data_IF_629580818201
#
_entry.id   IF_629580818201
#
_cell.length_a   1.000
_cell.length_b   1.000
_cell.length_c   1.000
_cell.angle_alpha   90.00
_cell.angle_beta   90.00
_cell.angle_gamma   90.00
#
_symmetry.space_group_name_H-M   'P 1'
#
loop_
_entity.id
_entity.type
_entity.pdbx_description
1 polymer ?
#
# COMPACT_ATOMS: atom_id res chain seq x y z
N UNK A 1 -12.08 33.65 13.78
CA UNK A 1 -13.88 33.31 13.13
C UNK A 1 -13.77 32.04 12.20
N UNK A 2 -14.47 31.36 12.53
CA UNK A 2 -14.83 30.44 11.87
C UNK A 2 -15.65 30.81 10.60
N UNK A 3 -15.26 30.58 9.03
CA UNK A 3 -16.51 30.96 7.79
C UNK A 3 -17.24 29.68 7.56
N UNK A 4 -16.14 28.40 7.68
CA UNK A 4 -16.72 26.99 7.05
C UNK A 4 -16.74 25.59 8.16
N UNK A 5 -17.49 26.47 8.98
CA UNK A 5 -17.26 25.31 10.36
C UNK A 5 -17.83 24.15 9.88
N UNK A 6 -19.23 24.00 9.41
CA UNK A 6 -19.90 23.12 9.00
C UNK A 6 -19.33 22.04 7.83
N UNK A 7 -18.61 23.06 6.23
CA UNK A 7 -18.14 22.04 5.64
C UNK A 7 -16.59 21.51 6.68
N UNK A 8 -15.82 22.16 7.19
CA UNK A 8 -14.63 21.87 7.75
C UNK A 8 -15.15 20.84 8.51
N UNK A 9 -16.16 20.15 9.35
CA UNK A 9 -16.65 19.28 9.85
C UNK A 9 -17.16 17.85 9.10
N UNK A 10 -17.73 18.48 8.25
CA UNK A 10 -18.27 17.00 7.14
C UNK A 10 -16.85 16.85 6.23
N UNK A 11 -16.10 17.75 6.17
CA UNK A 11 -15.38 17.23 4.87
C UNK A 11 -13.99 16.74 6.05
N UNK A 12 -14.10 17.25 7.28
CA UNK A 12 -12.95 16.39 8.30
C UNK A 12 -13.39 14.83 8.83
N UNK A 13 -14.73 14.59 8.56
CA UNK A 13 -15.39 13.34 9.01
C UNK A 13 -14.89 12.66 7.53
N UNK A 14 -15.19 13.17 6.41
CA UNK A 14 -15.42 11.81 5.21
C UNK A 14 -13.47 11.30 5.44
N UNK A 15 -12.76 12.63 5.41
CA UNK A 15 -11.28 12.22 4.90
C UNK A 15 -11.03 11.33 6.46
N UNK A 16 -11.25 11.69 8.16
CA UNK A 16 -11.30 10.37 8.83
C UNK A 16 -11.91 9.23 8.55
N UNK A 17 -13.18 8.95 7.66
CA UNK A 17 -13.73 7.73 7.47
C UNK A 17 -13.07 7.09 6.50
N UNK A 18 -12.24 7.68 5.61
CA UNK A 18 -11.16 6.96 4.30
C UNK A 18 -10.22 6.30 5.27
N UNK A 19 -9.82 6.05 6.42
CA UNK A 19 -8.99 5.28 7.39
C UNK A 19 -9.78 3.56 7.21
N UNK A 20 -10.77 3.87 7.16
CA UNK A 20 -11.25 1.99 6.35
C UNK A 20 -10.83 1.05 5.52
N UNK A 21 -10.66 2.51 4.51
CA UNK A 21 -10.08 1.52 3.22
C UNK A 21 -8.43 2.21 3.13
N UNK A 22 -8.30 2.73 3.46
CA UNK A 22 -6.44 3.61 3.12
C UNK A 22 -6.33 4.47 4.14
N UNK A 23 -5.42 4.13 5.54
CA UNK A 23 -4.80 5.14 5.95
C UNK A 23 -3.18 5.73 5.72
N UNK A 24 -3.33 5.23 4.77
CA UNK A 24 -2.32 6.46 4.01
C UNK A 24 -2.85 7.58 3.18
N UNK A 25 -4.01 7.47 2.90
CA UNK A 25 -4.91 8.49 2.96
C UNK A 25 -5.04 9.94 3.52
N UNK A 26 -5.50 9.24 4.44
CA UNK A 26 -5.90 9.84 5.53
C UNK A 26 -4.53 10.60 5.85
N UNK A 27 -3.40 10.40 5.88
CA UNK A 27 -1.97 10.68 6.51
C UNK A 27 -1.65 11.69 5.66
N UNK A 28 -1.86 11.46 3.95
CA UNK A 28 -1.44 12.16 3.12
C UNK A 28 -2.84 13.00 3.07
N UNK A 29 -3.79 13.23 3.39
CA UNK A 29 -4.80 14.63 3.21
C UNK A 29 -4.21 15.64 4.29
N UNK A 30 -4.24 14.91 5.85
CA UNK A 30 -3.60 15.74 7.18
C UNK A 30 -2.47 16.34 6.86
N UNK A 31 -1.20 16.04 5.76
CA UNK A 31 -0.06 16.93 5.39
C UNK A 31 -0.65 17.58 4.75
N UNK A 32 -1.37 17.75 3.72
CA UNK A 32 -2.03 18.85 2.68
C UNK A 32 -2.72 19.47 3.17
N UNK A 33 -2.94 18.88 4.60
CA UNK A 33 -4.13 20.17 5.24
C UNK A 33 -3.16 21.02 6.18
N UNK A 34 -2.43 20.33 6.61
CA UNK A 34 -0.95 20.98 7.41
C UNK A 34 -0.64 22.14 6.74
N UNK A 35 -0.30 22.11 5.56
CA UNK A 35 -0.21 22.84 4.28
C UNK A 35 -0.36 24.40 5.01
N UNK A 36 -1.69 23.66 4.43
CA UNK A 36 -2.82 24.56 3.88
C UNK A 36 -3.24 25.62 4.97
N UNK A 37 -3.11 24.89 6.43
CA UNK A 37 -2.78 25.81 7.86
C UNK A 37 -1.93 26.41 8.13
N UNK A 38 -0.49 26.04 7.65
CA UNK A 38 0.49 26.85 7.31
C UNK A 38 0.51 28.55 6.40
N UNK A 39 -0.16 28.47 5.36
CA UNK A 39 0.04 29.26 4.14
C UNK A 39 -1.52 29.66 3.86
N UNK A 40 -2.07 29.63 4.58
CA UNK A 40 -3.77 30.44 4.16
C UNK A 40 -4.28 30.86 5.73
N UNK A 41 -5.45 32.34 5.22
CA UNK A 41 -5.98 32.58 6.16
C UNK A 41 -6.98 32.08 6.76
N UNK A 42 -7.71 30.58 6.58
CA UNK A 42 -8.72 29.91 7.04
C UNK A 42 -8.21 28.51 7.94
N UNK A 43 -6.86 29.08 8.81
CA UNK A 43 -6.28 27.75 9.54
C UNK A 43 -7.05 27.54 10.80
N UNK A 44 -8.41 28.19 11.47
CA UNK A 44 -9.48 27.67 12.40
C UNK A 44 -10.16 26.19 11.22
N UNK A 45 -10.75 26.15 10.58
CA UNK A 45 -11.49 25.70 9.73
C UNK A 45 -10.38 24.43 9.29
N UNK A 46 -9.47 24.60 8.44
CA UNK A 46 -7.91 23.48 7.98
C UNK A 46 -7.60 22.67 9.85
N UNK A 47 -8.13 23.65 10.73
CA UNK A 47 -7.28 22.97 12.20
C UNK A 47 -8.76 21.93 12.34
N UNK A 48 -10.12 22.07 12.68
CA UNK A 48 -11.01 21.80 12.58
C UNK A 48 -11.28 20.52 11.97
N UNK A 49 -10.99 20.30 10.65
CA UNK A 49 -11.23 19.18 9.56
C UNK A 49 -9.89 18.75 10.24
N UNK A 50 -9.00 18.91 10.24
CA UNK A 50 -7.80 18.07 10.65
C UNK A 50 -7.95 17.11 12.33
N UNK A 51 -8.40 17.84 13.09
CA UNK A 51 -9.20 17.57 14.23
C UNK A 51 -10.06 16.05 13.75
N UNK A 52 -11.11 16.81 13.66
CA UNK A 52 -12.14 15.71 13.00
C UNK A 52 -11.53 14.54 12.35
N UNK A 53 -11.22 14.41 11.67
CA UNK A 53 -10.04 13.87 10.45
C UNK A 53 -9.54 12.33 11.33
N UNK A 54 -8.56 12.97 12.19
CA UNK A 54 -8.08 12.19 13.40
C UNK A 54 -9.00 11.69 14.36
N UNK A 55 -9.96 12.26 14.91
CA UNK A 55 -10.41 12.04 15.94
C UNK A 55 -11.61 10.33 15.11
N UNK A 56 -12.01 10.29 13.91
CA UNK A 56 -12.46 9.00 13.26
C UNK A 56 -11.72 8.32 13.45
N UNK A 57 -10.07 8.60 12.55
CA UNK A 57 -9.07 7.74 11.93
C UNK A 57 -8.92 6.86 13.47
N UNK A 58 -8.82 7.68 14.65
CA UNK A 58 -8.41 6.78 15.88
C UNK A 58 -9.48 5.72 16.39
N UNK A 59 -10.64 6.18 15.79
CA UNK A 59 -11.38 5.51 16.41
C UNK A 59 -11.96 3.86 15.36
N UNK A 60 -11.77 4.40 14.15
CA UNK A 60 -11.15 3.28 13.03
C UNK A 60 -10.43 2.51 13.70
N UNK A 61 -8.68 2.96 14.29
CA UNK A 61 -7.69 2.32 14.37
C UNK A 61 -8.09 1.72 15.71
N UNK A 62 -8.68 2.14 17.21
CA UNK A 62 -8.65 1.71 18.11
C UNK A 62 -9.85 0.36 17.74
N UNK A 63 -10.67 0.01 17.09
CA UNK A 63 -11.68 -0.96 16.61
C UNK A 63 -11.43 -1.72 15.94
N UNK A 64 -10.12 -2.23 14.92
CA UNK A 64 -10.13 -2.85 14.31
C UNK A 64 -8.77 -3.68 13.81
N UNK A 65 -7.61 -2.26 14.91
CA UNK A 65 -6.12 -2.65 15.02
C UNK A 65 -5.68 -2.93 16.18
N UNK A 66 -5.22 -3.92 16.39
CA UNK A 66 -4.79 -4.82 17.60
C UNK A 66 -3.65 -5.50 17.15
N UNK A 67 -2.34 -4.90 18.38
CA UNK A 67 -1.43 -4.95 18.35
C UNK A 67 -0.25 -4.85 16.88
N UNK A 68 -0.43 -3.88 15.96
CA UNK A 68 0.40 -3.51 15.36
C UNK A 68 1.13 -2.67 16.41
N UNK A 69 3.19 -2.74 16.34
CA UNK A 69 3.84 -2.23 17.67
C UNK A 69 4.68 -1.00 16.47
N UNK A 70 4.42 -0.75 15.28
CA UNK A 70 5.63 0.11 15.04
C UNK A 70 4.80 1.02 15.50
N UNK A 71 6.40 2.09 15.47
CA UNK A 71 6.27 3.52 15.89
C UNK A 71 6.94 3.83 14.98
N UNK A 72 6.42 5.39 14.32
CA UNK A 72 7.60 6.20 13.18
C UNK A 72 8.35 6.56 13.56
N UNK A 73 9.93 6.06 12.42
CA UNK A 73 11.24 6.24 12.61
C UNK A 73 11.24 7.33 11.67
N UNK A 74 12.45 8.02 12.19
CA UNK A 74 13.67 9.11 11.22
C UNK A 74 14.01 8.02 10.20
N UNK A 75 13.24 8.25 8.47
CA UNK A 75 14.53 7.62 7.79
C UNK A 75 14.43 9.13 6.83
N UNK A 76 15.83 9.43 6.88
CA UNK A 76 16.27 10.20 5.46
C UNK A 76 16.66 9.44 4.15
N UNK A 77 15.72 9.98 2.75
CA UNK A 77 16.27 9.51 1.57
C UNK A 77 15.41 8.79 0.66
N UNK A 78 14.36 8.22 1.54
CA UNK A 78 13.74 7.03 0.87
C UNK A 78 14.43 6.07 0.34
N UNK A 79 14.35 6.09 -0.80
CA UNK A 79 15.41 4.69 -1.78
C UNK A 79 16.62 5.51 -2.25
N UNK A 80 16.89 6.32 -1.72
CA UNK A 80 18.06 7.02 -2.58
C UNK A 80 18.99 5.82 -2.40
N UNK A 81 20.15 5.92 -2.72
CA UNK A 81 21.32 5.35 -2.60
C UNK A 81 22.33 6.28 -1.95
N UNK A 82 22.42 7.13 -2.71
CA UNK A 82 23.13 8.24 -1.54
C UNK A 82 22.24 9.14 -0.34
N UNK A 83 22.28 9.14 0.68
CA UNK A 83 20.98 9.68 1.32
C UNK A 83 21.71 11.37 1.94
N UNK A 84 22.58 11.91 1.26
CA UNK A 84 22.69 13.15 0.74
C UNK A 84 21.53 14.00 -0.01
N UNK A 85 21.64 15.73 0.45
CA UNK A 85 21.47 16.60 -0.20
C UNK A 85 21.29 16.12 -1.78
N UNK A 86 22.44 16.19 -2.06
CA UNK A 86 22.52 15.84 -3.78
C UNK A 86 22.21 14.83 -4.03
N UNK A 87 22.61 13.61 -3.61
CA UNK A 87 21.99 12.35 -3.80
C UNK A 87 20.45 12.17 -3.56
N UNK A 88 19.47 12.68 -2.84
CA UNK A 88 18.00 13.06 -2.73
C UNK A 88 17.45 13.36 -4.48
N UNK A 89 18.13 15.15 -4.38
CA UNK A 89 17.69 15.22 -5.37
C UNK A 89 18.16 14.63 -6.74
N UNK A 90 19.00 13.90 -6.83
CA UNK A 90 19.35 13.30 -8.08
C UNK A 90 18.53 12.02 -8.14
N UNK A 91 18.20 11.35 -7.17
CA UNK A 91 17.13 10.37 -6.91
C UNK A 91 15.97 10.82 -7.39
N UNK A 92 15.20 11.89 -6.95
CA UNK A 92 14.06 12.59 -7.60
C UNK A 92 14.11 12.82 -8.90
N UNK A 93 15.32 13.44 -9.44
CA UNK A 93 15.25 13.73 -10.58
C UNK A 93 14.83 12.40 -11.54
N UNK A 94 15.94 11.19 -11.32
CA UNK A 94 15.73 10.13 -11.90
C UNK A 94 14.35 9.98 -11.82
N UNK A 95 13.58 9.58 -10.80
CA UNK A 95 12.09 9.15 -10.60
C UNK A 95 11.02 9.55 -11.12
N UNK A 96 11.51 11.00 -11.54
CA UNK A 96 10.54 11.71 -11.58
C UNK A 96 10.47 12.45 -13.17
N UNK A 97 11.65 12.79 -13.81
CA UNK A 97 12.29 13.56 -14.70
C UNK A 97 12.38 14.93 -14.50
N UNK A 98 11.37 15.40 -15.56
CA UNK A 98 11.29 16.76 -15.31
C UNK A 98 10.13 17.34 -14.65
N UNK A 99 9.51 16.36 -14.26
CA UNK A 99 8.35 16.91 -13.40
C UNK A 99 8.10 17.73 -11.71
N UNK A 100 9.63 17.43 -10.73
CA UNK A 100 9.73 18.08 -9.94
C UNK A 100 10.69 19.34 -10.18
N UNK A 101 11.64 19.37 -11.06
CA UNK A 101 12.37 20.29 -11.48
C UNK A 101 11.35 21.29 -12.34
N UNK A 102 10.41 21.09 -13.03
CA UNK A 102 9.70 22.36 -13.83
C UNK A 102 8.45 22.55 -12.71
N UNK A 103 8.22 22.49 -11.58
CA UNK A 103 7.15 22.33 -10.74
C UNK A 103 8.24 23.55 -10.14
N UNK A 104 9.52 23.35 -9.69
CA UNK A 104 10.39 24.46 -8.86
C UNK A 104 10.27 25.81 -9.76
N UNK A 105 10.47 25.63 -11.09
CA UNK A 105 10.76 26.74 -12.10
C UNK A 105 9.26 27.49 -11.98
N UNK A 106 7.73 26.77 -12.43
CA UNK A 106 6.88 27.54 -11.94
C UNK A 106 6.39 28.71 -11.09
N UNK A 107 7.02 28.02 -9.59
CA UNK A 107 6.60 28.92 -8.48
C UNK A 107 7.11 30.28 -8.95
N UNK A 108 8.13 30.67 -9.82
CA UNK A 108 8.50 31.88 -10.26
C UNK A 108 7.44 32.86 -10.80
N UNK A 109 6.75 31.76 -11.82
CA UNK A 109 5.19 32.50 -12.21
C UNK A 109 3.92 32.13 -11.59
N UNK A 110 3.84 31.78 -10.49
CA UNK A 110 2.79 31.48 -9.41
C UNK A 110 2.35 33.01 -8.65
N UNK A 111 0.83 33.04 -8.58
CA UNK A 111 0.98 34.12 -7.70
C UNK A 111 1.03 33.33 -6.36
N UNK A 112 0.83 34.02 -5.08
CA UNK A 112 1.06 33.89 -3.73
C UNK A 112 0.31 32.48 -3.05
N UNK A 113 -1.31 32.48 -3.59
CA UNK A 113 -1.81 31.71 -3.27
C UNK A 113 -1.82 30.01 -4.23
N UNK A 114 -1.26 30.43 -4.95
CA UNK A 114 -1.34 29.40 -5.78
C UNK A 114 0.16 28.37 -5.56
N UNK A 115 0.99 29.19 -4.92
CA UNK A 115 2.27 28.89 -4.32
C UNK A 115 2.10 28.06 -3.36
N UNK A 116 1.43 28.67 -2.23
CA UNK A 116 0.62 28.57 -0.92
C UNK A 116 0.22 26.90 -1.24
N UNK A 117 -1.10 26.37 -2.61
CA UNK A 117 -1.13 25.37 -2.63
C UNK A 117 -0.54 24.42 -3.27
N UNK A 118 0.38 24.56 -4.02
CA UNK A 118 1.59 23.64 -4.49
C UNK A 118 2.26 23.44 -3.65
N UNK A 119 2.88 24.50 -2.68
CA UNK A 119 3.89 23.88 -1.60
C UNK A 119 3.24 23.14 -0.53
N UNK A 120 1.81 23.38 -0.07
CA UNK A 120 1.02 22.02 0.35
C UNK A 120 0.89 20.75 -0.12
N UNK A 121 0.58 20.61 -1.31
CA UNK A 121 0.42 19.48 -2.18
C UNK A 121 2.25 18.60 -1.77
N UNK A 122 3.05 19.16 -1.66
CA UNK A 122 4.70 18.91 -1.39
C UNK A 122 4.77 18.00 -0.23
N UNK A 123 3.99 18.54 0.84
CA UNK A 123 4.58 18.17 2.29
C UNK A 123 4.02 16.14 2.23
N UNK A 124 3.40 15.55 1.36
CA UNK A 124 3.36 14.21 1.43
C UNK A 124 5.25 13.29 0.90
N UNK A 125 5.26 14.40 -0.31
CA UNK A 125 6.21 14.01 -0.35
C UNK A 125 7.62 14.35 0.64
N UNK A 126 7.35 15.57 0.97
CA UNK A 126 8.50 15.57 1.57
C UNK A 126 8.74 14.33 3.10
N UNK A 127 7.10 14.32 3.32
CA UNK A 127 6.95 13.15 4.85
C UNK A 127 7.39 11.80 4.06
N UNK A 128 7.45 11.33 3.02
CA UNK A 128 8.09 10.35 2.27
C UNK A 128 9.25 9.76 2.18
N UNK A 129 10.25 11.20 2.32
CA UNK A 129 11.59 11.26 2.28
C UNK A 129 12.26 11.33 3.89
N UNK A 130 11.42 11.83 5.15
CA UNK A 130 11.63 11.74 6.16
C UNK A 130 11.50 11.04 7.46
N UNK A 131 10.36 10.38 7.03
CA UNK A 131 10.00 9.40 7.96
C UNK A 131 9.41 8.09 7.62
N UNK A 132 9.74 6.99 8.43
CA UNK A 132 8.99 5.23 8.11
C UNK A 132 7.94 5.39 8.68
N UNK A 133 6.33 5.30 8.02
CA UNK A 133 5.35 4.63 9.00
C UNK A 133 5.27 2.83 8.98
N UNK A 134 5.79 2.29 8.95
CA UNK A 134 6.24 0.98 8.26
C UNK A 134 7.49 0.19 8.29
N UNK A 135 7.35 -1.01 8.60
CA UNK A 135 8.78 -1.73 8.07
C UNK A 135 9.56 -1.71 6.71
N UNK A 136 8.53 -1.77 5.98
CA UNK A 136 9.05 -1.79 4.20
C UNK A 136 8.47 0.06 4.08
N UNK A 137 9.96 0.27 3.53
CA UNK A 137 9.98 1.56 3.15
C UNK A 137 9.55 2.18 1.97
N UNK A 138 9.15 0.64 0.86
CA UNK A 138 8.52 0.82 -0.33
C UNK A 138 7.44 1.13 -0.16
N UNK A 139 6.61 0.95 0.91
CA UNK A 139 5.01 1.85 1.20
C UNK A 139 4.92 3.41 1.35
N UNK A 140 5.78 4.22 2.03
CA UNK A 140 5.83 5.13 1.45
C UNK A 140 6.03 5.84 0.28
N UNK A 141 6.10 4.94 -1.09
CA UNK A 141 5.13 5.42 -2.20
C UNK A 141 4.02 5.98 -2.12
N UNK A 142 3.37 5.71 -1.61
CA UNK A 142 2.21 5.91 -1.30
C UNK A 142 1.77 7.47 -0.93
N UNK A 143 2.16 8.62 -0.40
CA UNK A 143 2.40 9.69 -0.10
C UNK A 143 3.45 10.49 -1.08
N UNK A 144 4.29 9.57 -2.15
CA UNK A 144 4.90 10.51 -3.27
C UNK A 144 3.57 10.50 -4.34
N UNK A 145 2.81 9.35 -4.74
CA UNK A 145 1.70 9.13 -5.62
C UNK A 145 0.58 10.24 -5.42
N UNK A 146 0.34 10.89 -3.91
CA UNK A 146 -0.87 11.48 -3.13
C UNK A 146 -0.28 13.15 -3.84
N UNK A 147 1.02 13.16 -3.52
CA UNK A 147 1.61 14.54 -3.87
C UNK A 147 1.51 14.60 -5.85
N UNK A 148 1.78 13.66 -6.77
CA UNK A 148 1.93 13.33 -7.76
C UNK A 148 0.42 13.62 -7.93
N UNK A 149 -0.80 12.88 -7.99
CA UNK A 149 -2.20 13.25 -8.36
C UNK A 149 -2.46 14.84 -8.10
N UNK A 150 -1.80 15.36 -6.91
CA UNK A 150 -2.62 16.95 -7.03
C UNK A 150 -1.65 17.66 -7.50
N UNK A 151 -0.16 17.42 -7.80
CA UNK A 151 0.80 18.19 -8.82
C UNK A 151 0.74 18.24 -9.98
N UNK A 152 -0.44 17.42 -10.49
CA UNK A 152 -0.45 17.46 -12.19
C UNK A 152 -1.17 18.28 -12.70
N UNK A 153 -1.79 18.90 -11.30
CA UNK A 153 -3.34 20.05 -11.53
C UNK A 153 -2.33 21.51 -12.28
N UNK A 154 -0.77 21.14 -11.83
CA UNK A 154 -0.43 22.55 -12.30
C UNK A 154 0.35 22.61 -13.36
N UNK A 155 0.63 21.31 -13.68
CA UNK A 155 1.06 20.85 -15.35
C UNK A 155 0.12 21.04 -16.19
N UNK A 156 -1.11 20.50 -16.19
CA UNK A 156 -2.35 20.44 -16.84
C UNK A 156 -2.41 22.13 -16.93
N UNK A 157 -2.24 22.93 -15.85
CA UNK A 157 -2.95 24.26 -16.23
C UNK A 157 -1.50 25.21 -17.21
N UNK A 158 -0.57 24.86 -17.03
CA UNK A 158 0.85 25.14 -17.23
C UNK A 158 0.98 24.61 -19.40
N UNK A 159 0.39 23.39 -19.52
CA UNK A 159 0.29 23.07 -20.50
C UNK A 159 -1.02 23.83 -21.16
N UNK A 160 -2.56 23.87 -20.74
CA UNK A 160 -3.06 24.48 -21.11
C UNK A 160 -2.86 26.41 -21.68
N UNK A 161 -2.12 27.19 -20.13
CA UNK A 161 -1.64 28.47 -20.45
C UNK A 161 -0.82 28.57 -21.78
N UNK A 162 0.02 27.87 -22.05
CA UNK A 162 0.88 27.33 -23.00
C UNK A 162 0.34 27.91 -24.35
N UNK A 163 -0.39 26.58 -24.63
CA UNK A 163 -1.64 26.00 -25.83
C UNK A 163 -2.41 27.41 -25.81
N UNK A 164 -3.20 27.97 -25.12
CA UNK A 164 -3.92 29.06 -25.10
C UNK A 164 -3.05 30.27 -25.71
N UNK A 165 -2.35 30.77 -25.02
CA UNK A 165 -1.08 32.41 -25.23
C UNK A 165 -2.03 33.08 -24.81
N UNK A 166 -1.28 34.26 -24.21
CA UNK A 166 -1.50 34.93 -23.14
C UNK A 166 -2.09 36.24 -24.82
N UNK A 167 -2.93 37.38 -24.62
CA UNK A 167 -3.44 38.37 -25.33
C UNK A 167 -2.28 39.22 -25.63
N UNK A 168 -2.06 39.97 -26.51
CA UNK A 168 -1.35 40.50 -27.18
C UNK A 168 0.23 39.77 -27.74
N UNK A 169 -0.18 38.60 -27.68
CA UNK A 169 1.69 38.12 -28.13
C UNK A 169 1.32 37.49 -30.12
N UNK A 170 2.73 37.95 -30.42
CA UNK A 170 2.83 37.52 -32.03
C UNK A 170 2.26 36.28 -32.22
N UNK A 171 2.26 35.70 -33.60
CA UNK A 171 1.51 34.25 -34.11
C UNK A 171 2.86 33.40 -33.54
N UNK A 172 3.74 34.33 -34.06
CA UNK A 172 5.46 33.38 -33.71
C UNK A 172 5.38 32.99 -31.88
N UNK A 173 4.90 33.48 -31.19
CA UNK A 173 5.12 33.08 -29.79
C UNK A 173 3.87 32.02 -29.33
N UNK A 174 2.75 32.79 -30.17
CA UNK A 174 1.76 31.35 -29.58
C UNK A 174 2.22 30.26 -30.63
N UNK A 175 2.42 30.07 -31.96
CA UNK A 175 3.11 28.52 -32.08
C UNK A 175 3.89 28.08 -31.33
N UNK A 176 5.25 29.07 -30.55
CA UNK A 176 6.41 28.11 -29.92
C UNK A 176 5.14 27.83 -28.37
N UNK A 177 4.84 28.71 -28.19
CA UNK A 177 3.93 28.41 -26.55
C UNK A 177 2.95 26.41 -26.80
N UNK A 178 2.50 26.33 -28.46
CA UNK A 178 1.68 25.23 -28.98
C UNK A 178 2.50 24.02 -28.63
N UNK A 179 3.99 24.40 -29.59
CA UNK A 179 4.59 23.37 -29.74
C UNK A 179 5.49 23.03 -28.19
N UNK A 180 5.80 23.92 -27.24
CA UNK A 180 6.81 23.62 -26.32
C UNK A 180 5.29 23.00 -24.97
N UNK A 181 4.12 23.13 -25.44
CA UNK A 181 2.80 22.48 -24.42
C UNK A 181 3.04 20.83 -25.07
N UNK A 182 3.29 20.74 -26.54
CA UNK A 182 3.33 19.46 -26.74
C UNK A 182 4.79 18.56 -26.65
N UNK A 183 5.60 19.24 -26.35
CA UNK A 183 6.61 18.89 -25.98
C UNK A 183 6.46 18.44 -24.55
N UNK A 184 6.36 19.41 -23.34
CA UNK A 184 6.01 19.17 -22.14
C UNK A 184 4.57 17.55 -21.66
N UNK A 185 3.67 17.80 -22.55
CA UNK A 185 2.95 16.05 -22.27
C UNK A 185 3.49 15.12 -23.13
N UNK A 186 4.36 15.00 -24.16
CA UNK A 186 4.74 14.20 -23.98
C UNK A 186 6.41 13.30 -23.20
N UNK A 187 7.05 14.60 -22.95
CA UNK A 187 7.84 14.35 -21.62
C UNK A 187 7.18 13.97 -20.02
N UNK A 188 6.35 14.48 -19.99
CA UNK A 188 5.38 14.00 -19.00
C UNK A 188 4.65 13.05 -18.74
N UNK A 189 4.76 12.27 -20.06
CA UNK A 189 3.38 11.15 -20.02
C UNK A 189 4.57 9.57 -20.78
N UNK A 190 5.36 9.58 -21.77
CA UNK A 190 6.03 9.08 -22.49
C UNK A 190 6.38 7.61 -21.57
N UNK A 191 7.06 8.02 -20.34
CA UNK A 191 7.67 6.93 -19.17
C UNK A 191 6.18 6.04 -18.74
N UNK A 192 4.88 6.73 -18.41
CA UNK A 192 3.57 6.11 -17.63
C UNK A 192 3.38 4.88 -19.18
N UNK A 193 3.26 6.00 -20.71
CA UNK A 193 2.86 5.06 -21.26
C UNK A 193 3.77 3.81 -21.75
N UNK A 194 5.10 3.83 -21.90
CA UNK A 194 5.96 2.76 -21.77
C UNK A 194 5.68 2.37 -20.68
N UNK A 195 5.77 2.00 -19.72
CA UNK A 195 4.75 1.47 -18.41
C UNK A 195 3.54 0.27 -18.64
N UNK A 196 2.78 1.58 -19.19
CA UNK A 196 1.61 1.06 -19.23
C UNK A 196 1.58 -0.42 -20.90
N UNK A 197 2.14 -0.18 -22.01
CA UNK A 197 2.68 -0.90 -23.10
C UNK A 197 3.68 -2.08 -22.25
N UNK A 198 4.77 -2.09 -21.54
CA UNK A 198 5.30 -2.81 -20.96
C UNK A 198 4.18 -4.08 -20.19
N UNK A 199 3.07 -3.63 -19.51
CA UNK A 199 2.24 -4.02 -18.14
C UNK A 199 1.59 -5.08 -19.18
N UNK A 200 0.78 -4.10 -20.58
CA UNK A 200 -0.08 -4.96 -21.39
C UNK A 200 1.08 -6.02 -22.03
N UNK A 201 1.94 -5.80 -22.96
CA UNK A 201 2.94 -7.26 -23.57
C UNK A 201 3.18 -8.14 -22.52
N UNK A 202 3.78 -7.39 -21.25
CA UNK A 202 3.79 -8.31 -20.42
C UNK A 202 2.67 -9.70 -19.94
N UNK A 203 1.43 -8.95 -20.09
CA UNK A 203 0.20 -9.84 -19.39
C UNK A 203 -0.14 -11.41 -20.53
N UNK A 204 1.00 -11.78 -20.70
CA UNK A 204 0.39 -12.98 -21.74
C UNK A 204 0.24 -14.05 -20.89
N UNK A 205 -0.08 -15.30 -21.49
CA UNK A 205 -0.85 -16.36 -20.28
C UNK A 205 0.08 -17.30 -19.95
N UNK A 206 1.21 -16.87 -19.56
CA UNK A 206 2.29 -17.39 -18.86
C UNK A 206 2.67 -16.23 -17.77
N UNK A 207 2.44 -15.32 -17.93
CA UNK A 207 2.58 -14.39 -16.52
C UNK A 207 1.36 -13.61 -16.04
N UNK A 208 0.41 -14.19 -16.36
CA UNK A 208 -1.00 -14.20 -15.53
C UNK A 208 -1.57 -14.65 -14.14
N UNK A 209 -1.59 -14.39 -12.94
CA UNK A 209 -1.96 -15.47 -11.97
C UNK A 209 -3.75 -15.37 -11.98
N UNK A 210 -3.85 -16.47 -12.06
CA UNK A 210 -5.41 -17.20 -12.35
C UNK A 210 -6.09 -17.64 -11.26
N UNK A 211 -6.88 -17.37 -9.97
CA UNK A 211 -7.42 -18.14 -9.14
C UNK A 211 -8.65 -18.12 -9.31
N UNK A 212 -8.98 -19.90 -9.15
CA UNK A 212 -10.30 -20.12 -9.57
C UNK A 212 -11.20 -20.13 -8.10
N UNK A 213 -12.06 -19.34 -7.91
CA UNK A 213 -12.72 -18.72 -7.02
C UNK A 213 -13.91 -19.98 -6.35
N UNK A 214 -14.39 -20.71 -7.98
CA UNK A 214 -15.11 -21.58 -7.46
C UNK A 214 -14.43 -23.25 -7.66
N UNK A 215 -13.39 -23.30 -7.57
CA UNK A 215 -12.45 -24.78 -7.32
C UNK A 215 -13.18 -25.26 -6.01
N UNK A 216 -12.88 -27.25 -6.19
CA UNK A 216 -13.16 -27.62 -4.99
C UNK A 216 -12.89 -27.81 -4.00
N UNK A 217 -11.85 -27.55 -3.65
CA UNK A 217 -10.80 -26.57 -3.06
C UNK A 217 -11.69 -25.75 -2.31
N UNK A 218 -11.96 -24.39 -2.85
CA UNK A 218 -12.66 -23.08 -2.54
C UNK A 218 -14.10 -23.58 -1.90
N UNK A 219 -15.07 -24.30 -2.32
CA UNK A 219 -15.91 -24.21 -2.15
C UNK A 219 -16.19 -25.43 -0.44
N UNK A 220 -15.40 -26.70 -0.48
CA UNK A 220 -14.79 -27.26 0.25
C UNK A 220 -14.81 -26.63 2.16
N UNK A 221 -13.44 -25.43 1.50
CA UNK A 221 -13.17 -25.17 2.86
C UNK A 221 -14.25 -23.64 3.60
N UNK A 222 -15.49 -23.35 2.41
CA UNK A 222 -16.61 -22.53 2.48
C UNK A 222 -17.91 -23.31 3.69
N UNK A 223 -17.35 -24.37 3.14
CA UNK A 223 -18.84 -25.38 3.65
C UNK A 223 -18.57 -25.96 5.09
N UNK A 224 -17.11 -26.42 4.95
CA UNK A 224 -16.53 -27.00 6.53
C UNK A 224 -15.46 -26.11 7.45
N UNK A 225 -14.85 -24.82 7.24
CA UNK A 225 -14.43 -24.17 8.08
C UNK A 225 -15.60 -22.89 8.66
N UNK A 226 -15.55 -23.13 9.66
CA UNK A 226 -16.45 -22.38 10.60
C UNK A 226 -15.45 -20.64 10.93
N UNK A 227 -16.46 -19.85 11.39
CA UNK A 227 -15.37 -18.49 11.85
C UNK A 227 -14.31 -18.26 12.47
N UNK A 228 -14.29 -19.15 13.57
CA UNK A 228 -13.58 -19.24 14.56
C UNK A 228 -12.19 -20.19 14.17
N UNK A 229 -12.54 -21.03 12.88
CA UNK A 229 -11.55 -22.23 12.56
C UNK A 229 -9.99 -21.35 11.97
N UNK A 230 -8.87 -21.75 12.46
CA UNK A 230 -7.20 -21.46 12.06
C UNK A 230 -6.88 -22.52 11.33
N UNK A 231 -6.44 -22.29 10.80
CA UNK A 231 -5.97 -23.24 8.88
C UNK A 231 -4.47 -22.71 9.05
N UNK A 232 -3.58 -23.49 9.10
CA UNK A 232 -1.84 -23.35 8.86
C UNK A 232 -1.86 -23.62 7.81
N UNK A 233 -1.43 -22.71 6.59
CA UNK A 233 -0.96 -22.94 5.21
C UNK A 233 0.45 -23.19 4.84
N UNK A 234 0.83 -23.63 3.77
CA UNK A 234 2.11 -23.29 3.02
C UNK A 234 2.50 -21.44 3.20
N UNK A 235 3.35 -20.65 3.07
CA UNK A 235 3.32 -19.61 2.08
C UNK A 235 2.84 -19.01 0.80
N UNK A 236 1.60 -18.58 0.73
CA UNK A 236 0.82 -18.05 -0.10
C UNK A 236 0.61 -16.75 0.05
N UNK A 237 0.59 -15.99 -1.35
CA UNK A 237 0.69 -14.31 -1.83
C UNK A 237 -0.59 -14.44 -2.35
N UNK A 238 -1.34 -15.69 -3.26
CA UNK A 238 -2.17 -15.11 -3.70
C UNK A 238 -2.83 -16.61 -4.29
N UNK A 239 -3.75 -17.14 -3.64
CA UNK A 239 -4.15 -18.33 -4.41
C UNK A 239 -5.53 -18.61 -4.10
N UNK A 240 -6.07 -20.09 -4.52
CA UNK A 240 -7.33 -20.20 -3.88
C UNK A 240 -8.05 -20.51 -2.48
N UNK A 241 -7.06 -20.58 -1.23
CA UNK A 241 -7.08 -20.65 0.04
C UNK A 241 -6.72 -19.55 0.46
N UNK A 242 -6.21 -18.38 0.24
CA UNK A 242 -6.08 -17.23 0.84
C UNK A 242 -7.28 -16.29 0.42
N UNK A 243 -8.13 -16.62 -0.40
CA UNK A 243 -9.40 -15.92 -1.29
C UNK A 243 -10.09 -16.30 -0.79
N UNK A 244 -10.34 -17.73 -0.11
CA UNK A 244 -11.25 -18.21 -0.01
C UNK A 244 -12.09 -17.89 1.29
N UNK A 245 -11.57 -16.74 2.23
CA UNK A 245 -12.22 -16.15 3.10
C UNK A 245 -11.29 -16.95 4.63
N UNK A 246 -11.15 -18.23 4.21
CA UNK A 246 -10.51 -19.47 5.74
C UNK A 246 -9.47 -17.83 6.42
N UNK A 247 -9.96 -18.32 7.77
CA UNK A 247 -8.86 -17.62 8.66
C UNK A 247 -7.57 -17.86 8.78
N UNK A 248 -6.36 -17.68 8.02
CA UNK A 248 -5.04 -18.25 8.19
C UNK A 248 -4.49 -18.23 9.30
N UNK A 249 -3.50 -18.84 9.69
CA UNK A 249 -2.66 -18.82 11.21
C UNK A 249 -1.75 -18.01 10.99
N UNK A 250 -0.77 -18.16 9.98
CA UNK A 250 0.32 -16.61 9.02
C UNK A 250 0.19 -16.78 7.59
N UNK A 251 0.19 -17.70 7.12
CA UNK A 251 -0.18 -17.06 5.34
C UNK A 251 0.90 -16.79 4.67
N UNK A 252 0.91 -15.80 3.72
CA UNK A 252 2.15 -15.01 3.64
C UNK A 252 2.88 -13.90 4.72
N UNK A 253 3.64 -13.91 5.18
CA UNK A 253 4.31 -13.20 6.60
C UNK A 253 4.38 -12.05 6.04
N UNK A 254 4.88 -11.52 4.76
CA UNK A 254 4.87 -10.36 4.51
C UNK A 254 3.81 -9.18 4.51
N UNK A 255 2.78 -9.44 4.53
CA UNK A 255 1.69 -8.52 4.63
C UNK A 255 1.41 -8.40 5.99
N UNK A 256 1.42 -9.10 6.84
CA UNK A 256 1.00 -8.85 8.36
C UNK A 256 2.47 -8.06 8.58
N UNK A 257 3.85 -7.96 8.71
CA UNK A 257 4.91 -7.34 8.83
C UNK A 257 5.14 -6.07 8.54
N UNK A 258 4.27 -6.17 6.82
CA UNK A 258 4.46 -4.51 6.22
C UNK A 258 3.25 -4.02 7.15
N UNK A 259 2.09 -4.26 7.64
CA UNK A 259 1.77 -3.85 8.27
C UNK A 259 1.78 -3.11 9.73
N UNK A 260 3.16 -3.81 10.06
CA UNK A 260 3.80 -3.81 11.54
C UNK A 260 3.81 -4.85 12.31
N UNK A 261 3.40 -5.49 11.86
CA UNK A 261 2.73 -7.03 13.10
C UNK A 261 4.27 -7.63 13.74
N UNK A 262 4.46 -7.84 14.63
CA UNK A 262 5.57 -9.04 14.70
C UNK A 262 4.92 -10.31 14.26
N UNK A 263 5.73 -11.17 12.87
CA UNK A 263 5.63 -12.06 12.28
C UNK A 263 6.39 -13.45 12.82
N UNK A 264 7.48 -13.15 13.11
CA UNK A 264 8.37 -14.09 13.23
C UNK A 264 8.56 -15.01 14.75
N UNK A 265 7.29 -14.49 15.80
CA UNK A 265 6.90 -16.30 16.43
C UNK A 265 5.89 -17.19 15.41
N UNK A 266 5.26 -16.14 15.14
CA UNK A 266 4.43 -17.16 13.77
C UNK A 266 4.48 -18.02 13.00
N UNK A 267 5.39 -17.39 12.25
CA UNK A 267 6.47 -18.12 11.37
C UNK A 267 7.31 -19.37 11.77
N UNK A 268 7.55 -18.55 12.93
CA UNK A 268 8.93 -20.44 13.46
C UNK A 268 7.92 -21.34 13.76
N UNK A 269 7.05 -21.50 14.85
CA UNK A 269 6.04 -21.99 14.97
C UNK A 269 5.38 -22.87 14.02
N UNK A 270 4.64 -22.04 12.51
CA UNK A 270 4.79 -23.18 11.14
C UNK A 270 5.89 -23.62 10.96
N UNK A 271 7.26 -23.20 10.65
CA UNK A 271 8.31 -24.20 10.50
C UNK A 271 8.56 -25.02 11.14
N UNK A 272 8.31 -25.08 12.19
CA UNK A 272 8.63 -26.04 13.22
C UNK A 272 7.21 -27.19 13.27
N UNK A 273 6.13 -27.23 13.14
CA UNK A 273 4.73 -27.64 12.61
C UNK A 273 5.21 -28.57 11.30
N UNK A 274 5.80 -28.01 10.33
CA UNK A 274 6.10 -28.32 9.15
C UNK A 274 7.31 -29.37 8.48
N UNK A 275 8.22 -29.12 9.46
CA UNK A 275 9.55 -29.69 9.84
C UNK A 275 9.57 -30.78 10.47
N UNK A 276 9.05 -30.34 11.71
CA UNK A 276 9.69 -31.76 13.08
C UNK A 276 9.32 -32.92 12.37
N UNK A 277 10.03 -34.01 13.14
CA UNK A 277 9.75 -35.35 12.97
C UNK A 277 9.29 -36.02 13.89
N UNK A 278 8.80 -34.64 15.65
CA UNK A 278 8.38 -35.89 16.47
C UNK A 278 6.90 -35.15 16.97
N UNK A 279 5.96 -36.33 17.08
CA UNK A 279 4.60 -36.02 16.63
C UNK A 279 4.39 -35.56 18.42
N UNK A 280 4.74 -35.54 19.26
CA UNK A 280 4.48 -34.65 20.43
C UNK A 280 5.05 -33.29 20.68
N UNK A 281 5.72 -32.95 19.52
CA UNK A 281 6.05 -31.35 20.03
C UNK A 281 5.01 -30.96 18.37
N UNK A 282 4.75 -31.43 17.98
CA UNK A 282 3.79 -31.25 16.46
C UNK A 282 2.41 -31.44 17.59
N UNK A 283 1.75 -32.02 18.24
CA UNK A 283 0.70 -32.15 18.66
C UNK A 283 1.00 -30.55 19.85
N UNK A 284 1.86 -30.77 20.31
CA UNK A 284 1.66 -29.57 21.51
C UNK A 284 2.02 -28.33 21.09
N UNK A 285 3.00 -28.15 20.02
CA UNK A 285 3.06 -26.68 19.27
C UNK A 285 1.56 -26.48 18.56
N UNK A 286 0.57 -27.30 17.88
CA UNK A 286 -0.76 -27.13 17.18
C UNK A 286 -1.81 -26.88 18.46
N UNK A 287 -1.34 -27.38 19.60
CA UNK A 287 -2.65 -27.32 20.57
C UNK A 287 -2.49 -26.11 20.88
N UNK A 288 -0.65 -25.72 21.85
CA UNK A 288 -0.59 -23.87 21.89
C UNK A 288 -1.30 -22.91 20.87
N UNK A 289 -0.91 -23.04 19.82
CA UNK A 289 -1.18 -22.44 18.84
C UNK A 289 -2.49 -21.93 18.04
N UNK A 290 -3.61 -23.01 18.84
CA UNK A 290 -5.16 -23.22 19.02
C UNK A 290 -5.36 -23.53 17.28
N UNK A 291 -4.57 -24.17 16.43
CA UNK A 291 -4.97 -24.15 14.85
C UNK A 291 -5.64 -25.25 14.99
N UNK A 292 -6.55 -25.01 14.08
CA UNK A 292 -7.90 -26.26 13.89
C UNK A 292 -7.74 -27.12 12.49
N UNK A 293 -7.01 -26.62 11.84
CA UNK A 293 -6.44 -27.28 10.47
C UNK A 293 -5.36 -27.12 9.59
N UNK A 294 -4.52 -27.81 9.37
CA UNK A 294 -3.41 -28.13 8.66
C UNK A 294 -3.35 -28.17 7.58
N UNK A 295 -3.38 -27.39 6.61
CA UNK A 295 -3.19 -27.73 4.92
C UNK A 295 -1.53 -28.14 4.62
N UNK A 296 -1.28 -29.21 3.95
CA UNK A 296 -0.14 -29.71 2.95
C UNK A 296 -0.23 -29.39 1.70
N UNK A 297 0.67 -28.89 1.12
CA UNK A 297 1.13 -28.85 -0.41
C UNK A 297 2.41 -29.16 -0.70
N UNK A 298 1.62 -30.28 -1.85
CA UNK A 298 3.49 -31.59 -2.17
C UNK A 298 4.37 -29.93 -2.59
N UNK A 299 5.21 -30.69 -2.28
CA UNK A 299 6.60 -29.40 -3.00
C UNK A 299 6.32 -27.83 -2.17
N UNK A 300 5.55 -27.85 -1.78
CA UNK A 300 5.79 -26.20 -0.69
C UNK A 300 6.72 -26.07 -0.02
N UNK A 301 7.23 -24.83 0.34
CA UNK A 301 8.15 -24.36 1.35
C UNK A 301 7.19 -23.26 2.55
N UNK A 302 7.87 -23.25 3.66
CA UNK A 302 7.69 -22.35 4.25
C UNK A 302 8.62 -21.59 5.18
N UNK A 303 9.21 -20.21 4.68
CA UNK A 303 10.55 -19.82 5.08
C UNK A 303 11.41 -20.35 4.84
N UNK A 304 11.59 -21.04 3.31
CA UNK A 304 12.46 -22.12 3.16
C UNK A 304 13.14 -23.07 3.42
N UNK A 305 12.25 -23.91 3.78
CA UNK A 305 12.22 -25.33 4.32
C UNK A 305 10.94 -25.53 4.01
N UNK A 306 11.34 -26.96 3.17
CA UNK A 306 10.40 -28.43 2.28
C UNK A 306 9.25 -28.81 3.58
N UNK A 307 8.06 -28.42 3.36
CA UNK A 307 7.30 -28.46 3.95
C UNK A 307 6.72 -30.80 3.75
N UNK A 308 6.90 -31.12 5.42
CA UNK A 308 6.97 -32.24 5.76
C UNK A 308 5.43 -33.06 5.79
N UNK A 309 4.89 -33.77 5.02
CA UNK A 309 3.52 -34.37 5.92
C UNK A 309 3.55 -35.90 6.62
N UNK A 310 4.91 -36.33 6.82
CA UNK A 310 4.59 -37.58 7.02
C UNK A 310 4.24 -37.53 8.64
N UNK A 311 4.62 -36.44 9.72
CA UNK A 311 4.45 -36.39 11.05
C UNK A 311 2.92 -35.95 11.03
N UNK A 312 2.59 -35.16 10.13
CA UNK A 312 0.94 -34.23 10.06
C UNK A 312 0.04 -35.32 9.86
N UNK A 313 0.59 -36.51 9.36
CA UNK A 313 -0.49 -37.46 8.50
C UNK A 313 -0.23 -38.21 9.52
N UNK A 314 0.74 -38.82 10.43
CA UNK A 314 0.80 -39.85 11.44
C UNK A 314 -0.32 -39.14 12.77
N UNK A 315 -0.55 -38.29 12.92
CA UNK A 315 -0.86 -37.66 14.23
C UNK A 315 -2.13 -36.95 13.55
N UNK A 316 -2.98 -36.87 12.56
CA UNK A 316 -3.90 -36.19 12.47
C UNK A 316 -5.07 -36.58 11.18
N UNK A 317 -6.24 -36.60 11.67
CA UNK A 317 -7.41 -37.55 10.37
C UNK A 317 -6.97 -36.34 9.05
N UNK A 318 -6.86 -36.93 8.00
CA UNK A 318 -7.20 -35.95 6.87
C UNK A 318 -8.70 -36.35 6.42
N UNK A 319 -9.19 -34.98 6.11
CA UNK A 319 -10.42 -34.52 5.83
C UNK A 319 -10.80 -33.80 4.41
N UNK A 320 -9.54 -33.78 3.58
CA UNK A 320 -9.68 -33.63 2.54
C UNK A 320 -8.56 -33.88 2.07
N UNK A 321 -8.69 -33.98 0.24
CA UNK A 321 -7.47 -34.22 -0.80
C UNK A 321 -8.55 -33.39 -1.84
N UNK A 322 -7.25 -33.13 -2.66
CA UNK A 322 -7.67 -32.45 -4.26
C UNK A 322 -7.52 -33.59 -4.75
N UNK A 323 -8.16 -34.27 -6.20
CA UNK A 323 -8.17 -34.72 -7.10
C UNK A 323 -6.76 -35.20 -7.72
N UNK A 324 -6.12 -34.40 -7.82
CA UNK A 324 -4.23 -34.38 -7.82
C UNK A 324 -3.72 -35.28 -7.07
N UNK A 325 -4.24 -35.57 -5.74
CA UNK A 325 -3.52 -35.41 -4.50
C UNK A 325 -2.57 -34.57 -4.07
N UNK A 326 -3.00 -33.39 -4.81
CA UNK A 326 -1.26 -32.46 -4.43
C UNK A 326 -1.60 -31.47 -2.93
N UNK A 327 -3.14 -30.98 -3.19
CA UNK A 327 -3.30 -30.65 -1.22
C UNK A 327 -4.32 -31.26 -0.46
N UNK A 328 -3.90 -31.34 0.97
CA UNK A 328 -4.12 -32.75 1.60
C UNK A 328 -4.57 -31.49 3.00
N UNK A 329 -5.76 -31.42 3.60
CA UNK A 329 -6.25 -30.69 4.81
C UNK A 329 -6.27 -31.99 5.46
N UNK A 330 -5.77 -31.50 7.00
CA UNK A 330 -5.93 -33.08 8.03
C UNK A 330 -6.62 -31.62 9.17
N UNK A 331 -7.63 -32.59 10.26
CA UNK A 331 -7.89 -31.63 10.84
C UNK A 331 -7.46 -32.21 12.35
N UNK A 332 -7.26 -30.96 13.21
CA UNK A 332 -6.49 -31.38 14.29
C UNK A 332 -7.33 -31.38 15.88
N UNK A 333 -8.99 -30.80 15.98
CA UNK A 333 -9.24 -31.00 16.94
C UNK A 333 -10.35 -32.29 16.70
N UNK A 334 -11.03 -33.07 17.67
CA UNK A 334 -11.85 -34.15 18.10
C UNK A 334 -13.06 -33.48 17.48
#
# INVERSE_FOLDING_TARGET
NSRYLDQALLMGMFLGLCAFWNGAAVIGGLLILCGFAIFSDGKVDYAVMAGVSIFFSCLQSKIFIVGSAMSPQIYLGFLAEDKTVPGVVKYLFWMSGVFFLGLVLMVWFMRRRERAILVSFLFPVIFAFVLLMTPDINVNHKYIMISYAFLTIFWAWAVCSLWNGRNGQSGIQKTMGKILAIVLVISLSVTGIYDFVVIIKGNGPGRRVTVNMNSELTQWLEENLEKNDLLLTPEYSMNEVTMSGAMLYCGWPYYAWSAGYDTNYRAAQAVTIYTTSDSETLKKTVQQEKITYILFEEGSEFEQQECREETIAAAYEKVYETQDGRIRIYKTTE
#
